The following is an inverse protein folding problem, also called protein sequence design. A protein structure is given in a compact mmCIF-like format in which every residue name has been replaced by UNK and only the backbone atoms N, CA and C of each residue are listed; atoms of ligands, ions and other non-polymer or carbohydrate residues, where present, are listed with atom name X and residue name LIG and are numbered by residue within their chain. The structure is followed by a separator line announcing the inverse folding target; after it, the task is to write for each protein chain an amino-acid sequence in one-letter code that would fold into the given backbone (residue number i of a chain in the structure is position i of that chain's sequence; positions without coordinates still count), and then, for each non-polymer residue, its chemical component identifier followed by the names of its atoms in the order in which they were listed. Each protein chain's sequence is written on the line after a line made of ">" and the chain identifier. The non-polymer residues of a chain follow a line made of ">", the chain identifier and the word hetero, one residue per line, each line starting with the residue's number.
data_IF_630565342411
#
_entry.id   IF_630565342411
#
_cell.length_a   1.000
_cell.length_b   1.000
_cell.length_c   1.000
_cell.angle_alpha   90.00
_cell.angle_beta   90.00
_cell.angle_gamma   90.00
#
_symmetry.space_group_name_H-M   'P 1'
#
loop_
_entity.id
_entity.type
_entity.pdbx_description
1 polymer ?
#
# COMPACT_ATOMS: atom_id res chain seq x y z
N UNK A 1 20.85 11.25 6.85
CA UNK A 1 19.92 11.88 7.53
C UNK A 1 19.16 13.16 7.36
N UNK A 2 18.12 12.79 6.59
CA UNK A 2 17.23 13.97 5.78
C UNK A 2 16.22 14.74 6.95
N UNK A 3 15.98 14.27 8.22
CA UNK A 3 14.87 15.18 8.75
C UNK A 3 15.11 16.71 8.75
N UNK A 4 16.05 17.24 8.22
CA UNK A 4 15.57 18.98 8.26
C UNK A 4 15.58 19.41 6.83
N UNK A 5 15.29 18.26 5.71
CA UNK A 5 15.33 18.79 4.23
C UNK A 5 13.66 18.81 3.77
N UNK A 6 12.63 19.16 3.66
CA UNK A 6 11.21 18.20 3.25
C UNK A 6 11.33 18.05 1.79
N UNK A 7 12.00 18.70 1.27
CA UNK A 7 12.20 18.61 -0.42
C UNK A 7 12.53 17.27 -0.35
N UNK A 8 13.92 16.41 0.26
CA UNK A 8 14.41 15.30 0.13
C UNK A 8 13.37 14.20 0.97
N UNK A 9 12.81 14.51 1.92
CA UNK A 9 12.12 13.69 2.78
C UNK A 9 10.78 13.47 1.72
N UNK A 10 10.35 14.42 1.13
CA UNK A 10 9.26 14.49 -0.53
C UNK A 10 9.34 13.13 -1.17
N UNK A 11 10.88 13.54 -1.29
CA UNK A 11 11.24 12.68 -2.81
C UNK A 11 11.10 11.30 -2.11
N UNK A 12 11.74 10.88 -0.74
CA UNK A 12 11.79 9.46 0.21
C UNK A 12 10.37 9.42 -0.15
N UNK A 13 9.54 10.01 0.16
CA UNK A 13 7.35 9.40 0.53
C UNK A 13 6.95 9.37 -0.93
N UNK A 14 7.39 10.36 -1.86
CA UNK A 14 7.39 9.35 -3.49
C UNK A 14 7.94 8.49 -3.90
N UNK A 15 9.39 8.23 -3.70
CA UNK A 15 10.09 7.71 -4.61
C UNK A 15 10.41 7.40 -5.85
N UNK A 16 10.69 6.84 -6.35
CA UNK A 16 10.39 6.54 -7.98
C UNK A 16 9.08 5.65 -8.31
N UNK A 17 8.08 6.51 -7.99
CA UNK A 17 6.68 6.12 -8.25
C UNK A 17 6.14 7.56 -8.94
N UNK A 18 5.66 7.19 -10.08
CA UNK A 18 5.02 8.25 -10.56
C UNK A 18 3.68 8.68 -9.25
N UNK A 19 3.27 9.51 -8.85
CA UNK A 19 2.09 9.74 -8.05
C UNK A 19 0.82 9.54 -8.72
N UNK A 20 -0.03 8.43 -7.68
CA UNK A 20 -1.36 8.10 -7.50
C UNK A 20 -2.31 9.17 -7.92
N UNK A 21 -3.72 9.03 -8.72
CA UNK A 21 -4.23 10.48 -9.47
C UNK A 21 -5.58 9.81 -8.66
N UNK A 22 -6.36 10.76 -8.50
CA UNK A 22 -7.43 11.06 -7.93
C UNK A 22 -8.54 10.77 -8.78
N UNK A 23 -9.92 10.50 -8.62
CA UNK A 23 -10.82 10.56 -9.49
C UNK A 23 -10.80 11.39 -10.46
N UNK A 24 -10.53 12.68 -10.31
CA UNK A 24 -10.11 13.73 -11.19
C UNK A 24 -8.96 13.76 -12.26
N UNK A 25 -8.43 12.89 -12.00
CA UNK A 25 -6.79 12.85 -12.72
C UNK A 25 -6.00 13.58 -12.46
N UNK A 26 -6.00 14.25 -10.68
CA UNK A 26 -5.09 15.25 -10.38
C UNK A 26 -3.91 13.93 -9.49
N UNK A 27 -2.73 14.41 -9.49
CA UNK A 27 -1.83 14.02 -7.86
C UNK A 27 -2.07 14.82 -6.87
N UNK A 28 -1.70 14.41 -5.51
CA UNK A 28 -1.32 15.10 -4.27
C UNK A 28 -0.75 16.84 -4.88
N UNK A 29 0.31 16.83 -5.45
CA UNK A 29 0.65 17.83 -5.81
C UNK A 29 0.21 18.54 -6.68
N UNK A 30 -0.96 18.62 -7.25
CA UNK A 30 -1.60 19.32 -8.15
C UNK A 30 -3.13 19.51 -7.21
N UNK A 31 -3.47 18.74 -6.36
CA UNK A 31 -4.41 19.19 -5.51
C UNK A 31 -3.67 20.23 -4.57
N UNK A 32 -2.32 19.95 -4.09
CA UNK A 32 -1.72 20.73 -3.16
C UNK A 32 -1.93 22.37 -3.85
N UNK A 33 -1.50 22.50 -5.12
CA UNK A 33 -1.40 23.44 -6.01
C UNK A 33 -2.75 24.13 -6.12
N UNK A 34 -3.79 23.23 -6.22
CA UNK A 34 -5.57 23.88 -6.15
C UNK A 34 -5.31 24.33 -4.69
N UNK A 35 -4.97 23.70 -3.29
CA UNK A 35 -5.18 24.50 -2.33
C UNK A 35 -4.84 25.38 -1.62
N UNK A 36 -3.54 25.78 -2.35
CA UNK A 36 -3.00 26.95 -2.04
C UNK A 36 -3.87 27.81 -3.28
N UNK A 37 -4.23 28.13 -4.15
CA UNK A 37 -4.67 28.91 -4.78
C UNK A 37 -6.28 29.12 -4.09
N UNK A 38 -7.10 27.97 -3.59
CA UNK A 38 -8.21 28.16 -2.57
C UNK A 38 -8.08 29.22 -1.19
N UNK A 39 -7.07 28.84 -1.01
CA UNK A 39 -6.75 29.02 0.95
C UNK A 39 -5.98 29.87 0.93
N UNK A 40 -5.21 30.57 -0.29
CA UNK A 40 -4.00 31.99 -0.53
C UNK A 40 -2.72 31.36 0.47
N UNK A 41 -2.80 30.13 1.17
CA UNK A 41 -1.25 29.55 1.19
C UNK A 41 -0.36 29.77 -0.23
N UNK A 42 0.56 30.83 0.52
CA UNK A 42 1.45 31.19 -0.61
C UNK A 42 3.03 30.97 0.31
N UNK A 43 4.11 30.83 -0.76
CA UNK A 43 5.52 30.83 -0.09
C UNK A 43 6.08 31.84 0.25
N UNK A 44 5.65 32.76 -0.29
CA UNK A 44 5.96 34.48 0.21
C UNK A 44 5.65 34.63 1.19
N UNK A 45 4.26 34.56 1.90
CA UNK A 45 3.79 34.80 3.63
C UNK A 45 4.37 33.88 4.57
N UNK A 46 5.06 32.63 3.92
CA UNK A 46 5.31 31.31 4.79
C UNK A 46 6.96 31.62 4.77
N UNK A 47 7.17 31.43 3.59
CA UNK A 47 8.73 31.22 3.80
C UNK A 47 9.01 30.33 3.36
N UNK A 48 10.67 29.73 2.44
CA UNK A 48 10.50 28.17 1.88
C UNK A 48 10.39 27.31 2.42
N UNK A 49 11.09 27.36 3.87
CA UNK A 49 11.23 26.57 4.41
C UNK A 49 9.54 25.39 5.14
N UNK A 50 9.22 26.49 5.65
CA UNK A 50 7.89 26.24 5.82
C UNK A 50 6.58 26.09 5.26
N UNK A 51 6.64 26.54 3.92
CA UNK A 51 5.71 26.45 2.54
C UNK A 51 6.69 24.90 2.31
N UNK A 52 7.57 24.46 1.99
CA UNK A 52 8.54 22.96 1.79
C UNK A 52 7.80 22.11 2.71
N UNK A 53 7.29 22.23 3.91
CA UNK A 53 6.92 21.48 5.31
C UNK A 53 5.31 21.41 5.25
N UNK A 54 4.84 22.06 4.76
CA UNK A 54 3.06 22.13 4.19
C UNK A 54 2.89 21.37 3.00
N UNK A 55 4.09 21.76 2.46
CA UNK A 55 3.64 21.02 1.15
C UNK A 55 3.68 19.45 1.38
N UNK A 56 4.94 19.34 2.13
CA UNK A 56 5.30 17.50 2.32
C UNK A 56 4.12 17.16 3.37
N UNK A 57 3.87 18.07 4.16
CA UNK A 57 2.48 17.22 5.23
C UNK A 57 1.65 17.18 4.61
N UNK A 58 1.06 18.08 3.23
CA UNK A 58 -0.45 18.00 2.73
C UNK A 58 -0.15 16.65 2.06
N UNK A 59 1.00 16.58 1.27
CA UNK A 59 1.28 15.19 0.07
C UNK A 59 1.38 14.14 0.86
N UNK A 60 1.44 13.86 1.87
CA UNK A 60 1.99 12.92 2.64
C UNK A 60 0.37 12.62 3.64
N UNK A 61 -0.05 13.31 4.00
CA UNK A 61 -1.93 13.25 4.39
C UNK A 61 -2.40 12.51 3.27
N UNK A 62 -2.19 13.43 1.78
CA UNK A 62 -3.31 13.17 0.50
C UNK A 62 -2.97 12.01 0.01
N UNK A 63 -1.34 11.08 0.73
CA UNK A 63 -1.33 10.23 -0.38
C UNK A 63 -1.91 9.02 0.78
N UNK A 64 -1.89 9.00 2.28
CA UNK A 64 -2.97 7.87 3.58
C UNK A 64 -4.26 8.46 3.31
N UNK A 65 -4.80 9.04 2.34
CA UNK A 65 -6.00 8.84 1.97
C UNK A 65 -6.88 8.00 0.91
N UNK A 66 -8.02 7.44 0.86
CA UNK A 66 -7.89 6.91 0.16
C UNK A 66 -8.68 7.18 -1.05
N UNK A 67 -8.62 8.35 -1.45
CA UNK A 67 -8.73 9.47 -2.81
C UNK A 67 -7.35 8.91 -3.83
N UNK A 68 -6.17 9.00 -3.37
CA UNK A 68 -5.12 8.53 -3.96
C UNK A 68 -4.80 6.80 -4.04
N UNK A 69 -5.60 6.15 -3.71
CA UNK A 69 -5.34 4.93 -4.16
C UNK A 69 -4.88 4.99 -6.01
N UNK A 70 -3.69 4.35 -6.04
CA UNK A 70 -3.08 4.03 -7.42
C UNK A 70 -4.40 3.83 -8.46
N UNK A 71 -4.53 4.13 -9.47
CA UNK A 71 -5.44 3.73 -10.11
C UNK A 71 -5.81 2.35 -9.96
N UNK A 72 -6.61 1.63 -9.99
CA UNK A 72 -6.82 0.59 -9.44
C UNK A 72 -6.54 -0.49 -10.12
N UNK A 73 -6.53 -1.93 -9.71
CA UNK A 73 -5.70 -2.87 -10.10
C UNK A 73 -6.71 -2.73 -12.05
N UNK A 74 -6.13 -3.20 -12.82
CA UNK A 74 -6.32 -3.11 -14.26
C UNK A 74 -7.16 -4.65 -14.24
N UNK A 75 -8.04 -4.83 -15.31
CA UNK A 75 -9.10 -5.68 -15.30
C UNK A 75 -7.97 -7.47 -15.19
N UNK A 76 -7.17 -7.16 -15.66
CA UNK A 76 -6.54 -8.85 -15.75
C UNK A 76 -5.69 -9.06 -14.25
N UNK A 77 -5.48 -7.73 -13.30
CA UNK A 77 -4.94 -8.20 -11.99
C UNK A 77 -5.95 -8.39 -11.50
N UNK A 78 -7.15 -7.66 -11.73
CA UNK A 78 -8.88 -7.52 -10.94
C UNK A 78 -8.82 -9.49 -11.13
N UNK A 79 -8.71 -10.01 -12.37
CA UNK A 79 -9.28 -11.26 -12.46
C UNK A 79 -8.34 -11.95 -11.83
N UNK A 80 -6.67 -11.73 -11.94
CA UNK A 80 -5.78 -12.67 -10.81
C UNK A 80 -6.17 -12.44 -9.19
N UNK A 81 -6.71 -11.57 -8.81
CA UNK A 81 -7.30 -11.34 -7.22
C UNK A 81 -8.47 -12.39 -7.04
N UNK A 82 -8.96 -12.06 -8.14
CA UNK A 82 -10.49 -13.37 -7.73
C UNK A 82 -10.31 -14.24 -7.70
N UNK A 83 -9.41 -15.01 -8.85
CA UNK A 83 -8.64 -16.24 -8.70
C UNK A 83 -8.42 -16.60 -7.39
N UNK A 84 -7.30 -15.96 -7.21
CA UNK A 84 -6.45 -16.16 -5.44
C UNK A 84 -7.29 -16.02 -4.52
N UNK A 85 -8.65 -15.03 -4.37
CA UNK A 85 -9.43 -15.35 -3.53
C UNK A 85 -10.08 -16.62 -3.48
N UNK A 86 -10.58 -16.77 -4.55
CA UNK A 86 -11.31 -18.07 -4.74
C UNK A 86 -10.51 -19.49 -3.98
N UNK A 87 -9.44 -19.25 -4.18
CA UNK A 87 -8.14 -20.44 -4.00
C UNK A 87 -7.73 -20.45 -2.67
N UNK A 88 -7.60 -19.39 -1.78
CA UNK A 88 -7.61 -18.83 -0.46
C UNK A 88 -8.71 -19.23 0.72
N UNK A 89 -9.59 -18.75 0.02
CA UNK A 89 -10.84 -18.68 0.42
C UNK A 89 -11.65 -20.28 1.56
N UNK A 90 -10.70 -20.93 0.40
CA UNK A 90 -11.09 -22.71 0.93
C UNK A 90 -9.80 -22.93 1.70
N UNK A 91 -9.29 -22.46 2.20
CA UNK A 91 -8.04 -22.90 2.91
C UNK A 91 -8.33 -22.18 4.36
N UNK A 92 -7.43 -22.71 5.52
CA UNK A 92 -7.64 -22.22 6.66
C UNK A 92 -6.95 -20.94 7.14
N UNK A 93 -7.76 -20.29 7.91
CA UNK A 93 -6.82 -18.89 8.32
C UNK A 93 -5.36 -19.26 8.38
N UNK A 94 -4.82 -17.91 8.09
CA UNK A 94 -3.32 -17.74 8.36
C UNK A 94 -2.70 -18.56 7.26
N UNK A 95 -3.00 -19.17 5.90
CA UNK A 95 -2.68 -19.61 4.80
C UNK A 95 -2.78 -18.25 3.72
N UNK A 96 -1.79 -18.42 3.64
CA UNK A 96 -0.17 -17.47 2.25
C UNK A 96 -0.38 -18.50 0.87
N UNK A 97 -0.87 -17.42 -0.03
CA UNK A 97 -0.10 -17.31 -1.06
C UNK A 97 1.11 -16.36 -1.42
N UNK A 98 2.10 -17.30 -1.45
CA UNK A 98 3.73 -16.97 -1.94
C UNK A 98 3.92 -16.10 -3.64
N UNK A 99 3.78 -14.84 -3.65
CA UNK A 99 4.39 -13.89 -4.85
C UNK A 99 5.05 -13.62 -4.67
N UNK A 100 6.04 -13.28 -4.02
CA UNK A 100 7.54 -12.93 -4.45
C UNK A 100 8.02 -13.45 -2.63
N UNK A 101 9.77 -13.45 -2.61
CA UNK A 101 10.32 -13.48 -1.97
C UNK A 101 10.13 -13.12 -0.53
N UNK A 102 9.49 -11.65 -0.69
CA UNK A 102 9.17 -10.90 0.36
C UNK A 102 7.35 -10.78 0.40
N UNK A 103 6.71 -10.51 -0.30
CA UNK A 103 5.18 -10.38 -0.64
C UNK A 103 4.19 -11.63 -0.72
N UNK A 104 3.41 -11.93 -0.06
CA UNK A 104 2.55 -12.31 0.14
C UNK A 104 0.90 -11.76 0.24
N UNK A 105 -0.18 -12.75 -0.62
CA UNK A 105 -1.46 -12.41 -0.37
C UNK A 105 -2.00 -13.72 0.70
N UNK A 106 -3.05 -13.26 1.15
CA UNK A 106 -4.08 -13.82 2.22
C UNK A 106 -5.14 -13.11 2.34
N UNK A 107 -6.40 -14.19 2.79
CA UNK A 107 -7.60 -14.15 2.95
C UNK A 107 -7.75 -13.56 4.40
N UNK A 108 -8.67 -12.76 4.87
CA UNK A 108 -9.42 -12.22 6.05
C UNK A 108 -10.33 -12.68 6.11
N UNK A 109 -11.15 -13.51 5.52
CA UNK A 109 -12.52 -14.33 5.74
C UNK A 109 -13.15 -12.93 5.04
N UNK A 110 -13.07 -12.13 4.91
CA UNK A 110 -13.87 -11.28 4.24
C UNK A 110 -13.06 -10.59 2.89
N UNK A 111 -12.17 -10.04 2.43
CA UNK A 111 -11.46 -9.82 0.88
C UNK A 111 -9.47 -10.67 1.25
N UNK A 112 -9.50 -10.34 -0.16
CA UNK A 112 -7.47 -10.91 -0.34
C UNK A 112 -7.22 -9.09 0.31
N UNK A 113 -5.66 -9.76 0.93
CA UNK A 113 -4.97 -8.50 1.61
C UNK A 113 -3.87 -8.58 1.15
N UNK A 114 -2.70 -7.91 1.45
CA UNK A 114 -1.25 -8.30 0.95
C UNK A 114 -0.44 -8.12 2.42
N UNK A 115 0.78 -9.10 2.75
CA UNK A 115 1.68 -8.30 3.52
C UNK A 115 2.70 -9.17 3.19
N UNK A 116 3.96 -8.35 3.96
CA UNK A 116 5.33 -8.12 3.51
C UNK A 116 5.93 -9.46 4.65
N UNK A 117 6.80 -10.25 4.31
CA UNK A 117 7.35 -10.95 5.17
C UNK A 117 8.57 -10.51 6.16
N UNK A 118 8.67 -10.79 7.39
CA UNK A 118 9.93 -10.39 7.65
C UNK A 118 11.47 -10.36 7.18
N UNK A 119 11.79 -10.32 7.14
CA UNK A 119 13.62 -9.82 7.24
C UNK A 119 14.28 -11.01 7.60
N UNK A 120 14.30 -10.79 9.16
CA UNK A 120 14.66 -11.57 9.78
C UNK A 120 14.05 -13.10 9.93
N UNK A 121 13.08 -13.19 9.64
CA UNK A 121 12.21 -14.42 9.70
C UNK A 121 10.78 -14.72 8.18
N UNK A 122 11.50 -14.95 7.54
CA UNK A 122 10.46 -15.28 6.27
C UNK A 122 8.85 -16.06 6.23
N UNK A 123 9.53 -16.74 7.55
CA UNK A 123 7.75 -17.34 8.20
C UNK A 123 6.89 -16.17 8.54
N UNK A 124 7.34 -15.37 9.34
CA UNK A 124 6.59 -14.41 9.70
C UNK A 124 6.18 -13.48 9.14
N UNK A 125 4.77 -12.99 9.42
CA UNK A 125 4.22 -11.28 8.43
C UNK A 125 4.88 -10.51 9.04
N UNK A 126 4.98 -9.03 8.76
CA UNK A 126 5.86 -8.47 9.19
C UNK A 126 4.86 -6.67 8.97
N UNK A 127 4.32 -6.91 8.09
CA UNK A 127 3.43 -5.55 7.61
C UNK A 127 2.13 -5.88 6.45
N UNK A 128 1.42 -5.03 6.58
CA UNK A 128 0.33 -5.35 5.67
C UNK A 128 0.33 -4.51 4.02
N UNK A 129 0.43 -5.06 3.56
CA UNK A 129 0.36 -3.74 1.95
C UNK A 129 -0.81 -3.87 1.15
N UNK A 130 -0.63 -2.70 0.71
CA UNK A 130 -1.95 -2.62 -0.53
C UNK A 130 -1.36 -2.96 -1.79
N UNK A 131 -2.46 -4.03 -2.11
CA UNK A 131 -1.96 -4.74 -3.39
C UNK A 131 -2.11 -4.29 -4.58
N UNK A 132 -2.64 -2.66 -4.77
CA UNK A 132 -2.35 -1.92 -5.90
C UNK A 132 -0.82 -1.57 -5.87
N UNK A 133 -0.03 -1.93 -5.24
CA UNK A 133 1.55 -0.74 -4.85
C UNK A 133 2.39 -1.99 -5.29
N UNK A 134 2.05 -3.44 -5.32
CA UNK A 134 3.22 -4.54 -5.55
C UNK A 134 2.32 -5.34 -6.50
N UNK A 135 1.18 -5.80 -7.17
CA UNK A 135 0.40 -6.58 -7.95
C UNK A 135 1.14 -5.65 -9.78
N UNK A 136 1.20 -4.71 -9.82
CA UNK A 136 1.20 -4.30 -10.83
C UNK A 136 2.78 -4.14 -11.20
N UNK A 137 4.08 -4.42 -10.15
CA UNK A 137 5.43 -4.95 -10.65
C UNK A 137 5.54 -6.70 -10.41
N UNK A 138 4.81 -7.20 -9.86
CA UNK A 138 4.59 -8.61 -9.67
C UNK A 138 3.57 -9.22 -10.40
N UNK A 139 2.89 -8.88 -11.55
CA UNK A 139 2.43 -9.18 -12.48
C UNK A 139 2.30 -10.88 -12.77
N UNK A 140 4.03 -10.89 -13.27
CA UNK A 140 4.06 -12.32 -13.90
C UNK A 140 4.32 -13.07 -12.70
N UNK A 141 4.59 -12.92 -11.76
CA UNK A 141 4.97 -13.80 -10.76
C UNK A 141 3.66 -14.41 -10.50
N UNK A 142 2.50 -13.42 -10.26
CA UNK A 142 1.26 -13.62 -9.84
C UNK A 142 0.63 -14.81 -11.07
N UNK A 143 1.05 -14.62 -12.55
CA UNK A 143 0.34 -15.11 -13.21
C UNK A 143 1.47 -16.86 -13.19
N UNK A 144 3.04 -16.95 -12.72
CA UNK A 144 3.15 -18.18 -12.65
C UNK A 144 2.68 -19.17 -11.10
N UNK A 145 2.42 -18.37 -10.33
CA UNK A 145 1.81 -18.73 -9.26
C UNK A 145 0.58 -19.25 -9.56
N UNK A 146 -0.20 -18.93 -10.29
CA UNK A 146 -1.51 -18.97 -10.51
C UNK A 146 -1.51 -20.02 -11.42
N UNK A 147 -0.36 -20.94 -12.52
CA UNK A 147 -0.01 -21.96 -12.91
C UNK A 147 0.43 -22.50 -12.42
N UNK A 148 0.90 -22.38 -10.88
CA UNK A 148 1.80 -23.76 -10.34
C UNK A 148 1.41 -22.76 -8.54
N UNK A 149 0.25 -23.06 -8.10
CA UNK A 149 -0.71 -22.49 -6.78
C UNK A 149 0.26 -23.12 -5.46
N UNK A 150 0.90 -22.65 -4.62
CA UNK A 150 1.69 -22.90 -3.42
C UNK A 150 0.91 -22.04 -2.14
N UNK A 151 0.96 -22.83 -1.52
CA UNK A 151 0.27 -22.54 -0.15
C UNK A 151 1.24 -22.53 1.18
N UNK A 152 1.52 -21.65 2.17
CA UNK A 152 2.09 -21.71 2.90
C UNK A 152 1.20 -20.99 4.78
N UNK A 153 1.30 -21.42 5.25
CA UNK A 153 1.02 -22.02 6.91
C UNK A 153 1.94 -21.03 7.32
N UNK A 154 1.52 -19.49 7.96
CA UNK A 154 2.00 -18.58 8.56
C UNK A 154 1.37 -18.64 10.25
N UNK A 155 1.21 -19.21 11.20
CA UNK A 155 0.63 -18.74 13.05
C UNK A 155 1.10 -16.92 13.39
N UNK A 156 1.73 -16.36 12.33
CA UNK A 156 2.04 -15.16 12.69
C UNK A 156 0.82 -14.58 12.13
N UNK A 157 0.73 -14.88 11.16
CA UNK A 157 -0.88 -13.93 10.42
C UNK A 157 -1.81 -14.93 11.37
N UNK A 158 -2.13 -16.06 11.02
CA UNK A 158 -3.35 -16.42 12.30
C UNK A 158 -3.33 -15.34 13.35
N UNK A 159 -2.21 -15.25 14.60
CA UNK A 159 -2.58 -14.39 15.39
C UNK A 159 -3.12 -13.05 14.58
N UNK A 160 -2.74 -12.20 13.54
CA UNK A 160 -2.97 -10.63 13.04
C UNK A 160 -4.50 -11.04 12.96
N UNK A 161 -4.99 -12.42 12.71
CA UNK A 161 -6.39 -12.82 11.98
C UNK A 161 -7.34 -12.82 13.17
N UNK A 162 -7.16 -12.98 14.55
CA UNK A 162 -7.82 -13.33 15.98
C UNK A 162 -7.97 -11.74 16.62
N UNK A 163 -9.24 -11.91 16.16
CA UNK A 163 -9.93 -10.64 17.00
C UNK A 163 -9.61 -10.48 18.40
N UNK A 164 -8.52 -9.46 18.64
CA UNK A 164 -8.13 -9.62 20.33
C UNK A 164 -9.52 -9.43 20.72
N UNK A 165 -8.51 -10.23 22.37
CA UNK A 165 -9.85 -10.80 23.05
C UNK A 165 -10.54 -9.64 23.63
N UNK A 166 -11.89 -9.58 23.96
CA UNK A 166 -12.56 -9.08 24.38
C UNK A 166 -12.06 -8.49 25.50
N UNK A 167 -10.92 -7.47 26.01
CA UNK A 167 -10.82 -6.89 27.30
C UNK A 167 -9.47 -6.30 27.24
N UNK A 168 -8.35 -5.72 26.52
CA UNK A 168 -7.87 -5.60 25.93
C UNK A 168 -7.98 -3.53 25.57
N UNK A 169 -8.47 -2.75 26.81
CA UNK A 169 -9.09 -1.75 26.88
C UNK A 169 -8.67 -1.32 28.11
#
# INVERSE_FOLDING_TARGET
>A
MCYGDPDRLLELVIGKRALPKNDLGHTPLDDFEHFCAYTGCREQDLGPRAFAFVRLAYVTAGLNRRRYRSAGLDAQLEKYCADISMLLRDRPPGTTADITGDAVLYWDGGRLNGATLSEDDVRDVALPLELEDILPGARDAVAEWLARPTFSFRPSLLEWLDPLPPGAL
#
